data_IF_013094506178
#
_entry.id   IF_013094506178
#
_cell.length_a   1.000
_cell.length_b   1.000
_cell.length_c   1.000
_cell.angle_alpha   90.00
_cell.angle_beta   90.00
_cell.angle_gamma   90.00
#
_symmetry.space_group_name_H-M   'P 1'
#
loop_
_entity.id
_entity.type
_entity.pdbx_description
1 polymer ?
#
# COMPACT_ATOMS: atom_id res chain seq x y z
N UNK A 1 25.25 14.35 39.22
CA UNK A 1 25.94 13.95 40.08
C UNK A 1 24.29 13.21 40.50
N UNK A 2 24.08 12.24 39.91
CA UNK A 2 22.67 11.67 41.00
C UNK A 2 23.41 11.96 42.36
N UNK A 3 22.67 12.30 43.18
CA UNK A 3 22.29 12.22 44.83
C UNK A 3 21.91 10.84 45.42
N UNK A 4 22.66 10.36 45.85
CA UNK A 4 22.21 8.72 46.52
C UNK A 4 20.79 9.15 47.67
N UNK A 5 19.39 8.90 47.18
CA UNK A 5 18.81 9.07 47.75
C UNK A 5 19.05 8.60 49.36
N UNK A 6 18.30 8.13 50.32
CA UNK A 6 18.57 8.10 51.31
C UNK A 6 17.34 6.72 51.27
N UNK A 7 17.91 5.60 52.03
CA UNK A 7 16.75 4.52 51.56
C UNK A 7 15.33 5.21 52.17
N UNK A 8 15.30 6.03 53.36
CA UNK A 8 14.48 6.72 54.14
C UNK A 8 13.32 7.79 53.06
N UNK A 9 14.25 8.38 51.75
CA UNK A 9 13.23 9.08 50.81
C UNK A 9 12.59 8.10 49.92
N UNK A 10 13.21 7.03 49.40
CA UNK A 10 13.40 6.24 48.36
C UNK A 10 11.89 5.08 49.01
N UNK A 11 11.74 4.99 50.18
CA UNK A 11 10.29 4.17 51.43
C UNK A 11 9.08 5.44 50.82
N UNK A 12 9.55 6.44 51.57
CA UNK A 12 8.39 7.89 51.84
C UNK A 12 7.74 7.67 49.85
N UNK A 13 9.12 8.19 49.03
CA UNK A 13 8.47 8.14 47.82
C UNK A 13 7.69 6.92 47.05
N UNK A 14 8.05 6.29 47.30
CA UNK A 14 6.93 4.24 46.97
C UNK A 14 5.96 4.59 47.85
N UNK A 15 5.88 4.96 48.73
CA UNK A 15 4.38 5.30 49.54
C UNK A 15 3.68 5.97 48.94
N UNK A 16 4.26 7.13 48.61
CA UNK A 16 3.35 8.53 47.74
C UNK A 16 2.94 7.93 46.77
N UNK A 17 3.98 7.27 45.82
CA UNK A 17 3.56 7.05 44.51
C UNK A 17 2.23 5.99 44.31
N UNK A 18 1.92 5.18 45.59
CA UNK A 18 1.25 4.04 45.73
C UNK A 18 0.38 4.50 46.11
N UNK A 19 -0.29 5.32 47.00
CA UNK A 19 -0.77 6.11 47.04
C UNK A 19 -1.70 7.23 46.34
N UNK A 20 -1.11 8.14 45.72
CA UNK A 20 -1.24 8.89 44.15
C UNK A 20 -1.79 7.82 43.09
N UNK A 21 -1.50 6.66 42.62
CA UNK A 21 -2.42 5.89 41.53
C UNK A 21 -3.56 5.61 42.43
N UNK A 22 -3.75 4.75 43.82
CA UNK A 22 -4.26 4.64 44.24
C UNK A 22 -6.17 5.09 44.17
N UNK A 23 -5.27 6.40 44.35
CA UNK A 23 -6.27 7.19 45.04
C UNK A 23 -6.95 8.14 43.13
N UNK A 24 -5.98 7.86 41.95
CA UNK A 24 -6.23 8.67 40.88
C UNK A 24 -7.53 8.05 40.50
N UNK A 25 -8.12 6.83 40.86
CA UNK A 25 -9.06 6.18 40.19
C UNK A 25 -10.29 6.56 40.52
N UNK A 26 -10.41 7.67 41.94
CA UNK A 26 -11.76 7.59 42.36
C UNK A 26 -11.94 8.94 42.56
N UNK A 27 -11.11 10.05 42.32
CA UNK A 27 -10.90 11.46 42.80
C UNK A 27 -10.98 12.02 40.78
N UNK A 28 -10.85 13.17 41.34
CA UNK A 28 -11.68 14.14 39.34
C UNK A 28 -9.62 14.55 39.07
N UNK A 29 -9.43 14.30 37.92
CA UNK A 29 -8.40 14.28 37.03
C UNK A 29 -8.61 16.39 36.88
N UNK A 30 -7.15 16.89 37.80
CA UNK A 30 -6.88 18.23 37.71
C UNK A 30 -6.01 18.54 36.49
N UNK A 31 -6.47 18.47 35.51
CA UNK A 31 -5.46 18.44 34.02
C UNK A 31 -5.29 19.84 33.74
N UNK A 32 -6.23 21.02 34.06
CA UNK A 32 -6.06 22.58 34.12
C UNK A 32 -4.85 22.81 34.54
N UNK A 33 -4.74 22.41 36.26
CA UNK A 33 -4.04 22.31 36.37
C UNK A 33 -2.36 22.13 36.49
N UNK A 34 -2.85 21.06 36.19
CA UNK A 34 -0.97 20.27 35.82
C UNK A 34 -1.08 21.35 34.23
N UNK A 35 -1.80 21.54 33.21
CA UNK A 35 -1.38 22.14 32.28
C UNK A 35 -0.76 23.49 32.86
N UNK A 36 -1.54 24.39 33.68
CA UNK A 36 -1.16 25.37 34.00
C UNK A 36 0.60 25.61 34.79
N UNK A 37 0.64 24.66 35.75
CA UNK A 37 2.04 23.85 36.67
C UNK A 37 3.30 24.15 34.97
N UNK A 38 2.92 23.19 33.96
CA UNK A 38 3.70 22.79 33.00
C UNK A 38 4.53 24.07 32.27
N UNK A 39 3.06 24.98 31.32
CA UNK A 39 3.01 25.69 31.26
C UNK A 39 2.94 27.22 31.08
N UNK A 40 2.61 27.55 32.05
CA UNK A 40 3.26 28.79 33.24
C UNK A 40 4.65 29.03 34.28
N UNK A 41 4.87 29.79 34.79
CA UNK A 41 5.91 29.59 35.82
C UNK A 41 7.38 30.47 35.61
N UNK A 42 8.58 29.83 35.96
CA UNK A 42 9.90 31.13 36.32
C UNK A 42 10.59 29.88 34.76
N UNK A 43 10.22 29.05 34.20
CA UNK A 43 10.74 27.73 33.29
C UNK A 43 9.49 26.93 32.58
N UNK A 44 9.10 27.52 31.87
CA UNK A 44 7.51 26.73 31.15
C UNK A 44 8.19 25.79 30.18
N UNK A 45 7.82 24.87 29.94
CA UNK A 45 8.52 23.53 28.71
C UNK A 45 7.93 24.57 27.34
N UNK A 46 9.30 23.91 26.67
CA UNK A 46 9.57 24.55 25.45
C UNK A 46 9.16 23.32 24.07
N UNK A 47 8.96 21.93 24.43
CA UNK A 47 8.08 20.89 23.86
C UNK A 47 7.53 19.88 24.30
N UNK A 48 6.33 19.77 24.34
CA UNK A 48 5.38 19.19 24.79
C UNK A 48 4.84 18.02 23.68
N UNK A 49 5.21 16.92 24.15
CA UNK A 49 4.95 15.52 23.35
C UNK A 49 3.82 14.58 23.89
N UNK A 50 3.13 14.55 23.03
CA UNK A 50 1.66 13.70 23.11
C UNK A 50 2.46 12.15 22.92
N UNK A 51 1.98 10.96 23.83
CA UNK A 51 2.39 9.67 23.49
C UNK A 51 0.61 9.04 23.78
N UNK A 52 -0.10 9.04 22.45
CA UNK A 52 -1.21 8.18 22.23
C UNK A 52 -1.46 8.08 20.88
N UNK A 53 -2.77 7.42 20.51
CA UNK A 53 -2.99 7.31 19.20
C UNK A 53 -3.85 8.26 18.48
N UNK A 54 -3.98 9.62 19.23
CA UNK A 54 -4.48 10.88 18.81
C UNK A 54 -3.67 12.17 19.43
N UNK A 55 -3.91 12.95 18.95
CA UNK A 55 -3.46 14.44 19.02
C UNK A 55 -4.53 14.88 20.39
N UNK A 56 -4.67 14.38 21.12
CA UNK A 56 -6.12 15.29 21.95
C UNK A 56 -5.38 15.80 23.09
N UNK A 57 -4.45 15.47 23.79
CA UNK A 57 -3.66 16.55 24.62
C UNK A 57 -3.01 17.62 24.46
N UNK A 58 -2.62 17.16 23.09
CA UNK A 58 -1.78 18.84 21.97
C UNK A 58 -3.12 19.72 21.70
N UNK A 59 -3.83 19.17 21.41
CA UNK A 59 -4.87 20.48 20.89
C UNK A 59 -5.52 20.78 22.55
N UNK A 60 -5.63 20.24 23.85
CA UNK A 60 -6.11 21.34 25.27
C UNK A 60 -5.04 22.27 25.45
N UNK A 61 -3.28 21.61 25.59
CA UNK A 61 -2.57 22.28 25.35
C UNK A 61 -2.21 23.73 24.64
N UNK A 62 -3.03 23.50 23.74
CA UNK A 62 -2.60 24.26 22.59
C UNK A 62 -3.48 25.84 23.06
N UNK A 63 -4.78 25.37 23.79
CA UNK A 63 -5.72 26.19 23.91
C UNK A 63 -5.70 26.85 24.97
N UNK A 64 -5.09 26.02 26.10
CA UNK A 64 -4.63 26.52 27.03
C UNK A 64 -3.34 27.41 27.26
N UNK A 65 -2.29 27.38 26.37
CA UNK A 65 -1.24 28.11 26.36
C UNK A 65 -1.71 29.31 25.66
N UNK A 66 -2.25 29.01 25.05
CA UNK A 66 -3.27 30.67 24.30
C UNK A 66 -3.67 31.10 25.13
N UNK A 67 -4.82 30.92 26.28
CA UNK A 67 -5.20 31.33 27.10
C UNK A 67 -3.96 31.74 28.36
N UNK A 68 -3.38 30.95 28.63
CA UNK A 68 -2.09 31.58 29.09
C UNK A 68 -1.33 32.82 29.29
N UNK A 69 -1.16 33.05 27.73
CA UNK A 69 -0.88 34.60 26.99
C UNK A 69 -1.53 35.40 27.50
N UNK A 70 -3.05 35.33 27.25
CA UNK A 70 -4.29 36.49 27.10
C UNK A 70 -4.17 36.40 28.85
N UNK A 71 -4.28 35.63 29.40
CA UNK A 71 -3.83 35.87 31.40
C UNK A 71 -2.36 37.27 31.34
N UNK A 72 -1.66 36.92 30.61
CA UNK A 72 -0.46 37.31 30.78
C UNK A 72 0.49 36.38 31.89
N UNK A 73 0.46 34.79 31.78
CA UNK A 73 0.91 34.41 32.85
C UNK A 73 1.79 33.21 32.07
N UNK A 74 1.67 33.44 30.44
CA UNK A 74 2.98 33.45 29.60
C UNK A 74 3.40 34.18 28.80
N UNK A 75 4.66 34.58 28.56
CA UNK A 75 5.03 35.07 27.51
C UNK A 75 4.54 34.77 26.01
N UNK A 76 4.33 35.54 25.29
CA UNK A 76 3.39 35.45 23.89
C UNK A 76 5.21 34.82 23.06
N UNK A 77 6.15 35.68 23.55
CA UNK A 77 7.66 35.14 23.03
C UNK A 77 8.29 33.47 22.88
N UNK A 78 7.32 33.03 24.30
CA UNK A 78 7.81 31.81 24.48
C UNK A 78 7.46 30.96 23.85
N UNK A 79 8.47 30.02 22.80
CA UNK A 79 8.44 28.80 21.55
C UNK A 79 7.30 28.03 22.68
N UNK A 80 6.52 27.06 21.71
CA UNK A 80 6.05 25.97 22.77
C UNK A 80 5.96 25.12 21.33
N UNK A 81 6.59 23.95 20.96
CA UNK A 81 6.34 22.92 19.79
C UNK A 81 5.29 22.12 20.62
N UNK A 82 4.19 21.84 19.99
CA UNK A 82 3.03 20.73 20.37
C UNK A 82 3.21 19.41 19.56
N UNK A 83 4.13 18.81 19.90
CA UNK A 83 4.03 17.08 19.17
C UNK A 83 3.04 15.79 19.48
N UNK A 84 2.90 14.64 18.38
CA UNK A 84 1.94 14.54 19.00
C UNK A 84 2.43 12.85 17.95
N UNK A 85 2.26 11.64 18.86
CA UNK A 85 2.88 10.65 17.81
C UNK A 85 2.00 10.05 16.96
N UNK A 86 0.97 10.19 17.06
CA UNK A 86 -0.64 9.81 16.15
C UNK A 86 0.05 10.67 14.95
N UNK A 87 0.73 11.95 14.54
CA UNK A 87 0.81 12.79 13.72
C UNK A 87 1.87 12.69 12.78
N UNK A 88 1.47 11.83 11.41
CA UNK A 88 2.53 11.46 10.83
C UNK A 88 3.39 13.21 10.11
N UNK A 89 3.12 14.02 10.02
CA UNK A 89 3.41 15.24 10.17
C UNK A 89 4.52 15.84 10.77
N UNK A 90 5.11 15.05 12.09
CA UNK A 90 5.32 15.51 13.06
C UNK A 90 6.32 14.66 13.43
N UNK A 91 6.77 13.30 12.84
CA UNK A 91 7.52 12.21 12.79
C UNK A 91 8.84 12.76 12.40
N UNK A 92 9.31 13.12 11.68
CA UNK A 92 10.71 14.14 11.38
C UNK A 92 11.54 14.80 12.73
N UNK A 93 10.32 15.82 13.31
CA UNK A 93 10.84 16.20 14.41
C UNK A 93 10.65 15.89 15.61
N UNK A 94 10.48 14.36 15.87
CA UNK A 94 10.37 13.25 16.70
C UNK A 94 11.38 12.78 16.94
N UNK A 95 12.18 12.03 15.62
CA UNK A 95 12.98 11.80 15.32
C UNK A 95 14.18 12.32 15.64
N UNK A 96 14.24 13.88 15.19
CA UNK A 96 15.19 14.81 15.05
C UNK A 96 15.86 14.49 13.23
N UNK A 97 14.92 14.01 12.66
CA UNK A 97 15.41 13.70 11.18
C UNK A 97 15.33 14.77 10.28
N UNK A 98 16.21 15.80 10.62
CA UNK A 98 15.88 17.00 10.04
C UNK A 98 16.82 16.89 8.45
N UNK A 99 15.61 17.08 7.54
CA UNK A 99 16.82 17.42 5.82
C UNK A 99 17.34 17.90 6.17
N UNK A 100 18.89 17.45 5.41
CA UNK A 100 19.85 18.50 5.30
C UNK A 100 19.75 19.31 4.65
N UNK A 101 19.22 20.16 4.86
CA UNK A 101 19.11 22.17 3.87
C UNK A 101 20.91 22.22 4.05
N UNK A 102 21.07 21.66 2.57
CA UNK A 102 22.09 22.39 2.12
C UNK A 102 22.25 24.10 2.38
N UNK A 103 22.52 24.95 3.23
CA UNK A 103 22.45 25.97 3.92
C UNK A 103 23.58 26.52 2.80
N UNK A 104 22.95 27.34 1.75
CA UNK A 104 23.98 27.98 0.26
C UNK A 104 24.43 29.25 1.02
N UNK A 105 24.59 29.87 2.50
CA UNK A 105 25.29 29.94 3.04
C UNK A 105 26.86 29.50 3.88
N UNK A 106 26.62 28.33 3.61
CA UNK A 106 27.69 27.63 3.83
C UNK A 106 28.85 27.47 2.44
N UNK A 107 28.44 27.54 1.49
CA UNK A 107 29.68 27.53 0.49
C UNK A 107 30.45 28.84 0.51
N UNK A 108 29.55 30.06 0.59
CA UNK A 108 29.89 31.06 0.76
C UNK A 108 31.03 31.46 1.63
N UNK A 109 30.75 30.74 2.61
CA UNK A 109 32.03 30.80 3.64
C UNK A 109 33.26 29.52 3.32
N UNK A 110 33.06 28.69 2.46
CA UNK A 110 34.25 28.15 1.75
C UNK A 110 35.15 28.99 1.01
N UNK A 111 34.41 29.93 0.06
CA UNK A 111 34.81 30.82 -0.61
C UNK A 111 35.60 32.00 -0.18
N UNK A 112 35.22 32.48 1.06
CA UNK A 112 36.10 33.46 1.25
C UNK A 112 37.47 32.60 1.98
N UNK A 113 37.49 31.80 2.35
CA UNK A 113 38.19 31.25 3.25
C UNK A 113 39.82 30.43 1.78
N UNK A 114 39.30 30.24 0.99
CA UNK A 114 40.46 29.98 -0.25
C UNK A 114 40.82 31.00 -1.14
N UNK A 115 40.03 32.46 -0.81
CA UNK A 115 40.67 33.47 -1.02
C UNK A 115 41.64 34.45 -0.72
N UNK A 116 41.91 33.89 0.82
CA UNK A 116 42.66 34.08 1.80
C UNK A 116 44.17 33.38 1.60
N UNK A 117 44.22 32.26 0.84
CA UNK A 117 45.35 31.05 0.51
C UNK A 117 45.66 31.31 -0.80
N UNK A 118 45.35 32.18 -1.67
CA UNK A 118 46.15 32.55 -3.04
C UNK A 118 47.00 33.08 -3.14
N UNK A 119 46.67 34.72 -2.70
CA UNK A 119 47.49 36.10 -2.25
C UNK A 119 48.95 35.63 -2.35
N UNK A 120 49.32 34.60 -1.60
CA UNK A 120 50.88 34.05 -1.38
C UNK A 120 52.06 33.26 -1.87
N UNK A 121 51.19 33.12 -3.18
CA UNK A 121 52.21 31.94 -4.29
C UNK A 121 52.07 32.23 -5.71
N UNK A 122 51.12 34.28 -6.06
CA UNK A 122 51.25 34.61 -7.03
C UNK A 122 52.39 35.36 -7.81
N UNK A 123 53.47 35.79 -7.55
CA UNK A 123 54.50 36.17 -7.29
C UNK A 123 55.24 35.36 -8.14
N UNK A 124 54.87 34.31 -9.34
CA UNK A 124 55.86 33.48 -9.79
C UNK A 124 55.05 32.74 -10.68
N UNK A 125 54.22 33.23 -11.79
CA UNK A 125 54.51 32.41 -13.29
C UNK A 125 53.49 33.66 -14.27
N UNK A 126 53.20 34.77 -13.93
CA UNK A 126 53.45 35.84 -15.23
C UNK A 126 53.66 35.50 -16.58
N UNK A 127 53.13 34.44 -16.96
CA UNK A 127 53.57 34.12 -18.73
C UNK A 127 52.24 33.09 -19.64
N UNK A 128 51.98 34.18 -20.56
CA UNK A 128 50.98 33.65 -21.30
C UNK A 128 49.80 33.13 -21.31
N UNK A 129 48.55 34.17 -21.67
CA UNK A 129 48.05 34.42 -23.08
C UNK A 129 47.24 33.48 -23.82
N UNK A 130 46.09 33.13 -23.20
CA UNK A 130 44.81 33.87 -24.54
C UNK A 130 43.66 33.60 -24.70
N UNK A 131 42.83 34.31 -23.79
CA UNK A 131 41.82 34.93 -25.56
C UNK A 131 40.84 33.95 -25.27
N UNK A 132 39.34 33.84 -25.70
CA UNK A 132 38.62 35.20 -25.40
C UNK A 132 37.17 34.21 -25.79
N UNK A 133 36.01 34.83 -24.55
CA UNK A 133 35.34 35.77 -24.85
C UNK A 133 33.99 35.05 -26.06
N UNK A 134 32.70 35.00 -25.54
CA UNK A 134 31.53 35.51 -26.39
C UNK A 134 30.95 34.74 -27.76
N UNK A 135 29.53 34.68 -27.61
CA UNK A 135 28.82 35.29 -27.09
C UNK A 135 27.13 34.46 -26.95
N UNK A 136 26.55 34.49 -26.25
CA UNK A 136 24.66 34.74 -26.54
C UNK A 136 23.89 34.28 -27.30
N UNK A 137 22.96 33.45 -27.26
CA UNK A 137 21.45 33.88 -27.51
C UNK A 137 20.92 32.74 -28.30
N UNK A 138 19.95 32.38 -27.63
CA UNK A 138 18.27 32.09 -27.72
C UNK A 138 18.13 30.64 -28.90
N UNK A 139 17.25 29.98 -28.61
CA UNK A 139 15.99 29.31 -28.92
C UNK A 139 15.71 28.82 -30.58
N UNK A 140 15.81 27.51 -30.79
CA UNK A 140 14.67 26.74 -31.67
C UNK A 140 14.87 25.62 -31.73
N UNK A 141 13.59 24.75 -31.65
CA UNK A 141 13.85 23.09 -32.44
C UNK A 141 14.44 22.37 -32.89
N UNK A 142 14.97 21.32 -32.29
CA UNK A 142 14.96 19.83 -32.63
C UNK A 142 13.94 18.81 -32.33
N UNK A 143 13.39 18.53 -33.46
CA UNK A 143 12.64 17.33 -33.45
C UNK A 143 13.67 16.32 -33.64
N UNK A 144 14.15 15.17 -32.65
CA UNK A 144 14.76 14.26 -32.31
C UNK A 144 14.14 13.10 -32.24
N UNK A 145 14.40 12.25 -33.27
CA UNK A 145 13.81 10.79 -33.54
C UNK A 145 13.71 9.84 -32.48
N UNK A 146 13.12 10.07 -31.52
CA UNK A 146 13.35 8.51 -30.23
C UNK A 146 12.53 7.57 -30.85
N UNK A 147 13.21 6.45 -32.07
CA UNK A 147 12.49 5.53 -32.46
C UNK A 147 13.57 4.86 -31.68
N UNK A 148 13.03 3.94 -30.30
CA UNK A 148 13.31 2.72 -29.54
C UNK A 148 12.22 3.03 -28.42
N UNK A 149 11.16 1.66 -29.13
CA UNK A 149 10.21 1.62 -28.35
C UNK A 149 10.01 0.75 -27.46
N UNK A 150 10.93 1.39 -25.96
CA UNK A 150 11.29 0.60 -25.05
C UNK A 150 9.60 -0.09 -24.30
N UNK A 151 9.32 -1.40 -24.18
CA UNK A 151 8.36 -1.79 -23.64
C UNK A 151 8.10 -1.28 -22.53
N UNK A 152 7.03 -1.01 -22.38
CA UNK A 152 6.12 0.02 -21.32
C UNK A 152 6.21 -0.70 -20.76
N UNK A 153 7.17 -0.08 -18.53
CA UNK A 153 6.94 -1.22 -17.80
C UNK A 153 5.75 -1.38 -17.54
N UNK A 154 5.29 -2.68 -16.69
CA UNK A 154 3.78 -2.96 -16.09
C UNK A 154 3.96 -2.64 -14.65
N UNK A 155 3.02 -1.92 -14.59
CA UNK A 155 2.32 -1.84 -13.50
C UNK A 155 1.10 -2.17 -12.66
N UNK A 156 1.25 -2.47 -11.05
CA UNK A 156 -0.10 -2.92 -10.67
C UNK A 156 -1.21 -1.88 -10.77
N UNK A 157 -2.70 -2.48 -11.15
CA UNK A 157 -3.97 -1.93 -10.94
C UNK A 157 -3.82 -0.55 -9.67
N UNK A 158 -3.88 0.56 -9.98
CA UNK A 158 -3.75 1.49 -9.29
C UNK A 158 -5.54 1.60 -8.64
N UNK A 159 -5.73 2.05 -7.57
CA UNK A 159 -6.54 1.40 -6.61
C UNK A 159 -7.00 2.81 -6.72
N UNK A 160 -6.73 4.08 -6.91
CA UNK A 160 -7.16 5.40 -7.68
C UNK A 160 -8.03 5.44 -8.84
N UNK A 161 -7.46 4.88 -9.71
CA UNK A 161 -8.20 4.62 -10.80
C UNK A 161 -9.37 3.79 -10.59
N UNK A 162 -9.26 2.75 -10.15
CA UNK A 162 -10.10 1.87 -9.77
C UNK A 162 -11.69 3.08 -9.00
N UNK A 163 -11.48 3.54 -7.54
CA UNK A 163 -12.20 4.20 -7.42
C UNK A 163 -12.95 5.11 -8.00
N UNK A 164 -12.08 5.95 -8.94
CA UNK A 164 -12.89 7.42 -9.74
C UNK A 164 -13.55 6.62 -10.77
N UNK A 165 -13.35 5.49 -11.84
CA UNK A 165 -13.84 4.40 -12.75
C UNK A 165 -14.95 4.06 -12.23
N UNK A 166 -15.32 3.59 -10.98
CA UNK A 166 -16.35 3.43 -10.06
C UNK A 166 -17.36 4.17 -10.12
N UNK A 167 -17.08 5.94 -9.76
CA UNK A 167 -17.46 6.58 -9.47
C UNK A 167 -18.02 7.51 -10.77
N UNK A 168 -17.36 7.66 -11.40
CA UNK A 168 -17.39 8.41 -13.30
C UNK A 168 -18.53 7.27 -13.54
N UNK A 169 -18.61 6.16 -13.27
CA UNK A 169 -19.42 5.08 -14.26
C UNK A 169 -21.27 5.93 -13.58
N UNK A 170 -20.74 5.58 -12.42
CA UNK A 170 -22.41 5.80 -11.40
C UNK A 170 -23.06 7.84 -11.63
N UNK A 171 -21.77 8.31 -12.00
CA UNK A 171 -22.50 9.69 -12.51
C UNK A 171 -22.35 10.01 -14.05
N UNK A 172 -22.25 8.88 -14.90
CA UNK A 172 -22.45 8.87 -16.08
C UNK A 172 -21.30 10.11 -16.68
N UNK A 173 -20.31 10.56 -16.05
CA UNK A 173 -19.41 11.26 -16.63
C UNK A 173 -18.14 10.48 -17.39
N UNK A 174 -17.12 11.39 -17.97
CA UNK A 174 -15.94 11.33 -18.67
C UNK A 174 -14.71 11.05 -17.46
N UNK A 175 -14.03 10.48 -17.60
CA UNK A 175 -12.71 10.11 -17.47
C UNK A 175 -11.95 11.68 -16.91
N UNK A 176 -11.83 12.21 -18.13
CA UNK A 176 -11.65 13.65 -18.02
C UNK A 176 -12.11 15.10 -17.58
N UNK A 177 -14.00 14.33 -17.09
CA UNK A 177 -14.99 15.90 -16.51
C UNK A 177 -14.25 15.61 -14.96
N UNK A 178 -13.31 14.99 -14.47
CA UNK A 178 -13.31 14.26 -13.00
C UNK A 178 -12.01 14.98 -12.45
N UNK A 179 -12.22 16.22 -11.68
CA UNK A 179 -11.10 16.85 -11.53
C UNK A 179 -10.42 15.97 -10.76
N UNK A 180 -9.02 16.62 -10.76
CA UNK A 180 -7.40 15.97 -10.94
C UNK A 180 -7.23 15.98 -9.36
N UNK A 181 -8.15 16.96 -8.60
CA UNK A 181 -8.51 16.74 -6.87
C UNK A 181 -9.80 16.88 -6.84
N UNK A 182 -10.48 15.86 -6.34
CA UNK A 182 -11.39 15.59 -5.50
C UNK A 182 -11.23 15.81 -4.08
N UNK A 183 -11.69 17.12 -3.92
CA UNK A 183 -11.92 18.08 -2.35
C UNK A 183 -13.69 17.43 -2.18
N UNK A 184 -14.24 16.66 -3.35
CA UNK A 184 -15.72 16.91 -2.98
C UNK A 184 -16.16 15.28 -2.55
N UNK A 185 -16.64 15.23 -1.63
CA UNK A 185 -17.45 13.91 -1.23
C UNK A 185 -18.06 12.68 -1.60
N UNK A 186 -18.45 12.13 -1.30
CA UNK A 186 -19.41 11.33 -2.26
C UNK A 186 -20.51 11.93 -1.88
N UNK A 187 -20.91 12.45 -1.04
CA UNK A 187 -22.38 12.91 -0.57
C UNK A 187 -22.45 13.99 -1.48
N UNK A 188 -21.47 14.81 -1.62
CA UNK A 188 -21.50 15.79 -2.45
C UNK A 188 -21.63 15.69 -3.60
N UNK A 189 -20.98 14.98 -4.41
CA UNK A 189 -21.17 14.17 -5.28
C UNK A 189 -22.33 13.67 -6.04
N UNK A 190 -23.08 12.81 -4.92
CA UNK A 190 -24.57 12.35 -4.90
C UNK A 190 -25.55 13.49 -5.35
N UNK A 191 -25.56 14.66 -4.66
CA UNK A 191 -26.08 15.61 -4.85
C UNK A 191 -27.68 15.45 -3.83
N UNK A 192 -27.14 15.10 -2.63
CA UNK A 192 -28.42 14.77 -2.15
C UNK A 192 -29.32 13.50 -1.94
N UNK A 193 -29.29 12.49 -3.48
CA UNK A 193 -29.90 11.47 -3.53
C UNK A 193 -29.12 9.89 -2.59
N UNK A 194 -29.98 9.53 -1.57
CA UNK A 194 -29.46 8.78 -0.45
C UNK A 194 -29.06 7.03 -1.38
N UNK A 195 -30.05 6.84 -1.87
CA UNK A 195 -30.06 5.76 -2.89
C UNK A 195 -29.10 5.76 -3.92
N UNK A 196 -28.60 6.94 -4.73
CA UNK A 196 -26.95 6.87 -5.26
C UNK A 196 -25.86 6.53 -4.71
N UNK A 197 -26.06 7.48 -3.37
CA UNK A 197 -25.08 7.48 -2.63
C UNK A 197 -24.78 6.13 -2.26
N UNK A 198 -25.75 5.03 -1.41
CA UNK A 198 -25.57 4.16 -0.68
C UNK A 198 -24.77 3.03 -1.49
N UNK A 199 -25.58 3.25 -3.02
CA UNK A 199 -25.22 1.94 -4.18
C UNK A 199 -23.67 2.50 -4.09
N UNK A 200 -22.90 3.93 -4.54
CA UNK A 200 -21.36 4.15 -4.68
C UNK A 200 -20.70 3.48 -3.49
N UNK A 201 -21.16 3.49 -2.13
CA UNK A 201 -20.43 3.30 -0.69
C UNK A 201 -20.66 1.42 -1.15
N UNK A 202 -21.38 0.96 -1.17
CA UNK A 202 -21.63 -0.55 -1.26
C UNK A 202 -20.81 -1.03 -2.31
N UNK A 203 -20.87 0.07 -3.46
CA UNK A 203 -19.80 -0.66 -4.28
C UNK A 203 -18.35 -0.55 -4.10
N UNK A 204 -18.06 0.81 -3.44
CA UNK A 204 -16.39 0.25 -2.84
C UNK A 204 -16.37 -0.61 -2.00
N UNK A 205 -17.30 -0.79 -0.84
CA UNK A 205 -17.20 -2.22 0.15
C UNK A 205 -16.67 -3.38 -1.05
N UNK A 206 -17.72 -3.89 -1.68
CA UNK A 206 -17.74 -5.03 -2.23
C UNK A 206 -16.30 -4.60 -3.36
N UNK A 207 -16.01 -3.52 -3.81
CA UNK A 207 -14.34 -3.78 -4.72
C UNK A 207 -13.38 -3.84 -3.78
N UNK A 208 -12.93 -3.27 -2.60
CA UNK A 208 -12.10 -2.83 -1.84
C UNK A 208 -11.79 -4.14 -0.50
N UNK A 209 -13.28 -4.21 -0.05
CA UNK A 209 -13.42 -4.98 1.06
C UNK A 209 -14.09 -3.61 2.32
N UNK A 210 -14.19 -4.18 3.11
CA UNK A 210 -14.65 -3.44 4.47
C UNK A 210 -13.34 -3.03 5.11
N UNK A 211 -12.23 -3.59 5.31
CA UNK A 211 -11.10 -3.63 6.18
C UNK A 211 -10.41 -2.64 5.53
N UNK A 212 -10.53 -1.87 4.10
CA UNK A 212 -10.08 -0.77 3.58
C UNK A 212 -10.97 0.02 3.12
N UNK A 213 -11.85 0.20 3.63
CA UNK A 213 -13.27 0.85 3.69
C UNK A 213 -13.91 1.60 4.80
N UNK A 214 -13.17 3.03 5.78
CA UNK A 214 -13.22 3.52 6.72
C UNK A 214 -15.37 3.84 7.12
N UNK A 215 -15.81 3.41 8.11
CA UNK A 215 -17.11 3.75 8.43
C UNK A 215 -16.77 5.73 8.18
N UNK A 216 -18.56 5.93 7.32
CA UNK A 216 -18.62 7.34 7.00
C UNK A 216 -17.66 7.57 6.08
N UNK A 217 -16.85 6.77 4.78
CA UNK A 217 -16.50 6.69 3.46
C UNK A 217 -17.26 7.76 2.55
N UNK A 218 -18.99 8.21 2.86
CA UNK A 218 -19.39 9.03 2.30
C UNK A 218 -19.08 10.53 2.42
N UNK A 219 -18.73 10.72 3.16
CA UNK A 219 -18.14 11.88 3.93
C UNK A 219 -16.59 12.55 3.92
N UNK A 220 -16.13 12.00 3.53
CA UNK A 220 -14.67 11.94 3.01
C UNK A 220 -14.00 12.46 2.02
N UNK A 221 -13.03 13.18 1.99
CA UNK A 221 -12.74 13.78 0.40
C UNK A 221 -12.50 12.35 -0.54
N UNK A 222 -12.45 12.48 -1.58
CA UNK A 222 -11.91 11.07 -2.62
C UNK A 222 -10.55 11.39 -3.03
N UNK A 223 -9.60 12.46 -2.26
CA UNK A 223 -8.62 12.73 -2.54
C UNK A 223 -8.08 11.63 -1.06
N UNK A 224 -8.29 12.17 -0.20
CA UNK A 224 -7.70 11.15 1.05
C UNK A 224 -8.15 9.63 1.13
N UNK A 225 -9.36 9.46 0.19
CA UNK A 225 -9.73 7.87 -0.13
C UNK A 225 -8.74 7.61 -1.38
N UNK A 226 -8.32 8.47 -2.27
CA UNK A 226 -6.87 7.88 -3.23
C UNK A 226 -5.48 7.34 -2.72
N UNK A 227 -5.28 8.47 -1.70
CA UNK A 227 -4.38 8.06 -0.73
C UNK A 227 -3.87 6.68 0.17
N UNK A 228 -5.56 6.44 0.28
CA UNK A 228 -5.67 5.31 1.06
C UNK A 228 -5.56 3.93 0.32
N UNK A 229 -6.09 4.10 -1.18
CA UNK A 229 -6.11 2.66 -1.75
C UNK A 229 -5.34 3.03 -2.39
N UNK A 230 -4.35 1.82 -1.99
CA UNK A 230 -3.20 1.67 -3.21
C UNK A 230 -2.68 0.73 -3.80
N UNK A 231 -1.76 0.30 -4.63
CA UNK A 231 -1.87 -0.79 -5.60
C UNK A 231 -2.56 -1.77 -5.64
N UNK A 232 -3.92 -2.43 -6.51
CA UNK A 232 -4.53 -3.70 -6.29
C UNK A 232 -3.07 -4.60 -7.37
N UNK A 233 -3.40 -6.15 -6.99
CA UNK A 233 -2.71 -6.73 -7.71
C UNK A 233 -3.47 -7.56 -8.57
N UNK A 234 -5.09 -7.26 -8.58
CA UNK A 234 -6.16 -8.17 -9.96
C UNK A 234 -7.55 -7.12 -9.41
N UNK A 235 -8.24 -7.39 -10.79
CA UNK A 235 -9.63 -6.75 -10.62
C UNK A 235 -10.68 -7.04 -9.45
N UNK A 236 -11.19 -6.42 -8.60
CA UNK A 236 -11.57 -6.87 -7.17
C UNK A 236 -13.25 -7.45 -8.54
N UNK A 237 -14.33 -7.47 -7.08
CA UNK A 237 -15.05 -8.49 -7.50
C UNK A 237 -16.26 -7.17 -8.13
N UNK A 238 -16.64 -6.55 -7.93
CA UNK A 238 -17.26 -5.27 -8.55
C UNK A 238 -17.04 -5.07 -10.05
N UNK A 239 -15.67 -4.12 -10.24
CA UNK A 239 -15.30 -4.29 -11.32
C UNK A 239 -14.79 -5.66 -12.71
N UNK A 240 -14.53 -6.79 -11.89
CA UNK A 240 -14.17 -7.23 -12.78
C UNK A 240 -15.54 -8.54 -13.14
N UNK A 241 -16.84 -8.33 -12.41
CA UNK A 241 -18.48 -8.49 -12.59
C UNK A 241 -18.96 -7.60 -13.55
N UNK A 242 -18.26 -6.23 -13.36
CA UNK A 242 -18.88 -5.44 -14.21
C UNK A 242 -18.15 -5.40 -15.66
N UNK A 243 -16.79 -5.43 -15.99
CA UNK A 243 -16.19 -5.77 -17.36
C UNK A 243 -17.01 -7.14 -17.86
N UNK A 244 -17.08 -8.36 -17.06
CA UNK A 244 -17.34 -9.50 -17.33
C UNK A 244 -18.99 -9.30 -17.87
N UNK A 245 -19.95 -8.49 -17.89
CA UNK A 245 -21.14 -7.99 -18.02
C UNK A 245 -20.78 -7.43 -19.31
N UNK A 246 -20.35 -6.43 -19.39
CA UNK A 246 -19.38 -5.72 -20.60
C UNK A 246 -19.10 -6.27 -21.92
N UNK A 247 -18.43 -7.29 -21.52
CA UNK A 247 -18.15 -8.27 -22.45
C UNK A 247 -18.79 -9.33 -22.95
N UNK A 248 -19.86 -9.66 -22.14
CA UNK A 248 -20.90 -10.60 -22.61
C UNK A 248 -22.26 -10.03 -23.27
N UNK A 249 -22.49 -8.90 -22.66
CA UNK A 249 -23.60 -8.05 -23.22
C UNK A 249 -23.31 -7.19 -24.48
N UNK A 250 -22.12 -6.27 -24.16
CA UNK A 250 -21.77 -5.30 -25.33
C UNK A 250 -21.17 -5.79 -26.38
N UNK A 251 -20.31 -6.63 -26.36
CA UNK A 251 -19.22 -6.75 -27.46
C UNK A 251 -19.32 -8.05 -28.50
N UNK A 252 -19.00 -8.16 -29.29
CA UNK A 252 -19.07 -8.92 -30.61
C UNK A 252 -18.96 -10.32 -30.25
N UNK A 253 -19.34 -11.36 -31.12
CA UNK A 253 -19.22 -13.02 -30.87
C UNK A 253 -17.48 -12.88 -31.00
N UNK A 254 -16.85 -13.59 -30.31
CA UNK A 254 -15.22 -13.68 -30.23
C UNK A 254 -14.82 -12.68 -29.69
N UNK A 255 -15.10 -11.67 -29.03
CA UNK A 255 -14.72 -10.33 -28.49
C UNK A 255 -14.50 -11.19 -27.31
N UNK A 256 -13.58 -11.92 -26.74
CA UNK A 256 -13.37 -12.59 -25.05
C UNK A 256 -12.65 -11.72 -24.52
N UNK A 257 -12.56 -11.78 -22.80
CA UNK A 257 -11.25 -10.54 -22.11
C UNK A 257 -9.98 -11.24 -22.72
N UNK A 258 -9.60 -12.48 -23.28
CA UNK A 258 -8.11 -12.89 -23.67
C UNK A 258 -7.58 -12.41 -24.99
N UNK A 259 -8.92 -12.59 -25.83
CA UNK A 259 -8.49 -11.38 -27.05
C UNK A 259 -8.53 -9.95 -26.58
N UNK A 260 -8.84 -9.68 -26.16
CA UNK A 260 -8.67 -7.99 -25.50
C UNK A 260 -7.27 -7.80 -25.21
N UNK A 261 -6.95 -8.74 -24.37
CA UNK A 261 -5.66 -8.75 -23.23
C UNK A 261 -4.44 -8.71 -24.52
N UNK A 262 -4.75 -9.77 -25.24
CA UNK A 262 -3.55 -10.27 -26.71
C UNK A 262 -3.69 -8.94 -27.68
N UNK A 263 -4.95 -8.45 -27.79
CA UNK A 263 -4.56 -7.05 -28.69
C UNK A 263 -3.78 -5.60 -28.02
N UNK A 264 -4.47 -5.75 -26.80
CA UNK A 264 -3.38 -4.74 -25.92
C UNK A 264 -1.86 -4.90 -26.09
N UNK A 265 -1.19 -5.78 -25.46
CA UNK A 265 -0.16 -6.81 -25.49
C UNK A 265 0.52 -6.48 -27.02
N UNK A 266 0.22 -7.01 -27.99
CA UNK A 266 0.52 -6.71 -29.17
C UNK A 266 0.59 -5.56 -30.12
N UNK A 267 -0.44 -4.61 -29.92
CA UNK A 267 -0.67 -3.01 -30.40
C UNK A 267 -0.08 -1.99 -29.30
N UNK A 268 -0.13 -2.58 -28.31
CA UNK A 268 0.38 -1.17 -27.11
C UNK A 268 1.69 -1.60 -26.18
N UNK A 269 1.92 -2.76 -26.69
CA UNK A 269 3.07 -3.34 -25.70
C UNK A 269 2.54 -3.34 -24.42
N UNK A 270 1.12 -3.60 -23.41
CA UNK A 270 0.90 -3.27 -22.54
C UNK A 270 1.06 -4.65 -21.52
N UNK A 271 1.39 -4.71 -20.46
CA UNK A 271 1.98 -5.53 -19.58
C UNK A 271 0.29 -6.42 -18.76
N UNK A 272 0.02 -7.39 -18.26
CA UNK A 272 -1.62 -7.75 -17.76
C UNK A 272 -1.74 -6.50 -16.53
N UNK A 273 -1.14 -6.08 -15.50
CA UNK A 273 -1.57 -5.02 -14.72
C UNK A 273 -2.25 -3.77 -15.86
N UNK A 274 -1.70 -2.97 -16.53
CA UNK A 274 -2.16 -2.13 -17.67
C UNK A 274 -3.15 -2.51 -18.08
N UNK A 275 -2.99 -3.69 -18.98
CA UNK A 275 -4.21 -4.39 -19.49
C UNK A 275 -5.92 -4.78 -18.52
N UNK A 276 -5.79 -4.63 -16.91
CA UNK A 276 -6.33 -4.88 -16.20
C UNK A 276 -7.05 -3.26 -16.34
N UNK A 277 -6.16 -2.01 -16.34
CA UNK A 277 -6.73 -0.76 -16.00
C UNK A 277 -7.29 -0.29 -17.58
N UNK A 278 -6.90 -0.83 -18.31
CA UNK A 278 -7.32 -0.31 -19.75
C UNK A 278 -8.98 -0.85 -19.80
N UNK A 279 -8.96 -1.87 -19.45
CA UNK A 279 -10.65 -2.65 -19.56
C UNK A 279 -11.51 -1.85 -18.16
N UNK A 280 -11.08 -1.62 -16.98
CA UNK A 280 -11.72 -1.02 -16.15
C UNK A 280 -12.27 0.74 -17.14
N UNK A 281 -10.90 1.33 -17.48
CA UNK A 281 -11.60 2.61 -18.07
C UNK A 281 -12.35 2.39 -19.22
N UNK A 282 -12.69 1.12 -19.78
CA UNK A 282 -13.60 0.86 -20.97
C UNK A 282 -14.85 0.76 -20.41
N UNK A 283 -15.36 1.00 -19.25
CA UNK A 283 -16.32 0.82 -18.44
C UNK A 283 -17.16 1.84 -18.48
N UNK A 284 -16.29 3.10 -18.33
CA UNK A 284 -17.18 4.10 -18.28
C UNK A 284 -17.25 5.12 -19.62
N UNK A 285 -16.96 4.51 -20.95
CA UNK A 285 -17.31 4.40 -22.58
C UNK A 285 -18.24 3.15 -22.91
N UNK A 286 -18.71 2.77 -22.25
CA UNK A 286 -20.13 1.84 -22.10
C UNK A 286 -20.55 1.78 -23.55
N UNK A 287 -20.73 1.30 -24.53
CA UNK A 287 -21.54 1.27 -25.24
C UNK A 287 -23.19 1.15 -24.91
N UNK A 288 -23.61 2.03 -25.50
CA UNK A 288 -25.55 1.59 -24.84
C UNK A 288 -25.65 0.26 -26.10
N UNK A 289 -25.65 0.39 -27.22
CA UNK A 289 -25.86 -0.85 -27.74
C UNK A 289 -24.71 -1.87 -28.16
N UNK A 290 -25.17 -3.00 -28.07
CA UNK A 290 -24.04 -4.45 -28.78
C UNK A 290 -23.16 -3.78 -30.03
N UNK A 291 -21.99 -3.58 -29.72
CA UNK A 291 -21.67 -3.33 -31.18
C UNK A 291 -21.30 -4.43 -32.45
N UNK A 292 -21.58 -4.01 -33.37
CA UNK A 292 -21.48 -4.88 -34.79
C UNK A 292 -20.40 -5.81 -35.01
N UNK A 293 -19.25 -5.13 -35.25
CA UNK A 293 -18.47 -5.29 -35.58
C UNK A 293 -16.70 -5.99 -34.45
N UNK A 294 -16.19 -6.64 -34.50
CA UNK A 294 -14.47 -6.92 -34.13
C UNK A 294 -14.01 -5.73 -34.33
N UNK A 295 -13.96 -5.00 -35.48
CA UNK A 295 -13.08 -3.44 -35.38
C UNK A 295 -13.81 -2.70 -34.26
N UNK A 296 -14.84 -2.11 -34.47
CA UNK A 296 -15.56 -1.34 -34.01
C UNK A 296 -15.12 -1.69 -31.98
N UNK A 297 -15.18 -2.92 -31.24
CA UNK A 297 -14.79 -3.65 -30.43
C UNK A 297 -13.29 -3.27 -30.15
N UNK A 298 -12.46 -3.46 -31.06
CA UNK A 298 -10.54 -3.09 -30.85
C UNK A 298 -11.11 -1.24 -31.09
N UNK A 299 -11.12 -0.68 -31.46
CA UNK A 299 -11.35 0.85 -31.52
C UNK A 299 -11.87 1.54 -30.19
N UNK A 300 -12.79 0.95 -29.48
CA UNK A 300 -13.54 1.08 -28.22
C UNK A 300 -12.22 1.13 -27.23
N UNK A 301 -11.53 0.14 -27.30
CA UNK A 301 -10.93 -0.58 -26.43
C UNK A 301 -9.39 0.16 -26.93
N UNK A 302 -9.00 0.54 -28.31
CA UNK A 302 -7.82 1.79 -28.28
C UNK A 302 -8.31 3.15 -27.86
N UNK A 303 -9.36 3.34 -27.50
CA UNK A 303 -9.72 4.62 -27.47
C UNK A 303 -9.73 4.61 -25.36
N UNK A 304 -10.09 3.63 -25.03
CA UNK A 304 -10.05 3.60 -23.67
C UNK A 304 -8.18 3.53 -23.25
N UNK A 305 -7.46 3.05 -24.09
CA UNK A 305 -6.14 2.76 -24.07
C UNK A 305 -5.57 4.19 -24.20
N UNK A 306 -6.14 4.98 -24.97
CA UNK A 306 -5.68 6.49 -25.15
C UNK A 306 -5.86 7.02 -23.98
N UNK A 307 -7.19 7.63 -23.40
CA UNK A 307 -7.62 7.86 -22.36
C UNK A 307 -7.04 7.57 -20.79
N UNK A 308 -6.62 5.83 -20.97
CA UNK A 308 -5.73 5.54 -19.90
C UNK A 308 -4.24 6.07 -19.66
N UNK A 309 -3.82 6.34 -21.04
CA UNK A 309 -2.33 6.62 -21.39
C UNK A 309 -2.15 8.91 -20.69
N UNK A 310 -3.50 9.08 -21.14
CA UNK A 310 -4.20 10.63 -20.52
C UNK A 310 -3.60 10.84 -19.22
N UNK A 311 -4.48 9.61 -18.42
CA UNK A 311 -4.97 9.59 -17.29
C UNK A 311 -3.18 9.54 -16.49
N UNK A 312 -2.04 8.42 -17.00
CA UNK A 312 -1.04 8.18 -16.71
C UNK A 312 -0.13 9.26 -16.84
N UNK A 313 -0.21 10.06 -17.64
CA UNK A 313 1.02 11.18 -18.39
C UNK A 313 1.73 10.17 -19.18
N UNK A 314 1.77 8.77 -19.86
CA UNK A 314 1.72 7.93 -20.82
C UNK A 314 1.76 8.52 -22.29
N UNK A 315 3.35 8.55 -22.93
CA UNK A 315 2.95 8.79 -24.34
C UNK A 315 2.91 7.48 -25.27
N UNK A 316 1.55 6.83 -25.10
CA UNK A 316 1.83 5.94 -26.20
C UNK A 316 1.91 6.10 -27.85
N UNK A 317 2.35 5.22 -28.38
CA UNK A 317 2.52 5.12 -29.83
C UNK A 317 2.37 3.68 -29.74
N UNK A 318 1.04 3.49 -31.30
CA UNK A 318 1.04 1.61 -31.11
C UNK A 318 2.50 1.34 -31.74
N UNK A 319 2.52 -0.19 -31.31
CA UNK A 319 3.46 -0.74 -32.30
C UNK A 319 3.66 -0.72 -33.95
N UNK A 320 5.01 -0.53 -34.31
CA UNK A 320 4.29 -0.39 -35.92
C UNK A 320 3.98 -1.64 -36.46
N UNK A 321 3.06 -1.51 -37.11
CA UNK A 321 2.51 -2.86 -38.35
C UNK A 321 3.65 -3.45 -38.72
N UNK A 322 4.76 -3.38 -38.91
CA UNK A 322 6.11 -4.11 -39.39
C UNK A 322 6.43 -5.11 -38.53
N UNK A 323 5.93 -4.66 -37.12
CA UNK A 323 7.08 -5.34 -35.85
C UNK A 323 5.36 -6.30 -35.76
N UNK A 324 4.57 -5.67 -35.20
CA UNK A 324 3.10 -6.87 -35.14
C UNK A 324 3.37 -8.24 -36.23
N UNK A 325 3.66 -7.90 -37.51
CA UNK A 325 3.39 -8.80 -37.81
C UNK A 325 4.74 -10.20 -38.11
N UNK A 326 6.04 -9.54 -37.44
CA UNK A 326 7.19 -10.41 -36.84
C UNK A 326 6.42 -10.80 -35.91
N UNK A 327 5.85 -10.61 -35.16
CA UNK A 327 5.56 -11.34 -33.82
C UNK A 327 4.26 -12.29 -33.81
N UNK A 328 3.31 -11.61 -34.67
CA UNK A 328 2.51 -12.93 -35.39
C UNK A 328 3.04 -13.78 -35.75
N UNK A 329 4.02 -13.89 -36.79
CA UNK A 329 4.84 -14.77 -37.09
C UNK A 329 5.15 -15.84 -36.33
N UNK A 330 5.94 -15.03 -35.51
CA UNK A 330 6.63 -15.82 -34.61
C UNK A 330 5.62 -16.62 -33.44
N UNK A 331 4.61 -15.96 -33.01
CA UNK A 331 3.62 -16.98 -32.36
C UNK A 331 2.81 -17.77 -33.45
N UNK A 332 2.46 -17.85 -34.35
CA UNK A 332 1.70 -18.71 -35.51
C UNK A 332 2.54 -19.95 -35.61
N UNK A 333 4.42 -19.61 -35.08
CA UNK A 333 5.14 -20.65 -35.18
C UNK A 333 5.31 -21.74 -34.11
N UNK A 334 4.49 -21.24 -32.91
CA UNK A 334 4.64 -21.84 -31.40
C UNK A 334 3.15 -22.22 -31.37
N UNK A 335 2.48 -21.72 -31.77
CA UNK A 335 1.02 -21.68 -31.88
C UNK A 335 0.28 -23.09 -32.81
N UNK A 336 1.07 -23.88 -33.26
CA UNK A 336 0.28 -24.97 -34.31
C UNK A 336 -0.47 -26.02 -32.99
N UNK A 337 -1.34 -25.92 -32.32
CA UNK A 337 -2.23 -26.81 -31.90
C UNK A 337 -2.22 -27.82 -32.96
N UNK A 338 -1.56 -29.42 -33.09
CA UNK A 338 -1.70 -30.28 -33.67
C UNK A 338 -2.71 -30.48 -33.53
N UNK A 339 -4.41 -29.97 -34.21
CA UNK A 339 -5.15 -30.14 -34.20
C UNK A 339 -5.66 -32.02 -34.35
N UNK A 340 -5.48 -32.64 -33.54
CA UNK A 340 -6.04 -34.17 -33.43
C UNK A 340 -7.41 -33.68 -33.45
N UNK A 341 -8.16 -33.64 -34.24
CA UNK A 341 -9.69 -33.83 -35.03
C UNK A 341 -9.81 -35.33 -35.03
N UNK A 342 -9.96 -36.03 -33.66
CA UNK A 342 -10.37 -37.53 -33.73
C UNK A 342 -11.45 -37.65 -34.34
N UNK A 343 -12.26 -37.86 -35.44
CA UNK A 343 -13.64 -38.25 -35.53
C UNK A 343 -14.32 -38.70 -34.37
N UNK A 344 -15.26 -37.86 -34.95
CA UNK A 344 -16.10 -38.58 -33.17
C UNK A 344 -17.11 -39.86 -33.80
N UNK A 345 -16.41 -41.14 -33.86
CA UNK A 345 -16.90 -42.26 -33.96
C UNK A 345 -16.60 -42.93 -32.78
N UNK A 346 -17.43 -43.39 -31.76
CA UNK A 346 -17.73 -44.54 -30.91
C UNK A 346 -16.88 -44.46 -29.88
N UNK A 347 -15.63 -43.44 -29.52
CA UNK A 347 -14.92 -43.48 -27.90
C UNK A 347 -15.63 -42.21 -27.37
N UNK A 348 -16.16 -42.73 -26.58
CA UNK A 348 -16.41 -41.52 -25.52
C UNK A 348 -15.24 -41.46 -24.55
N UNK A 349 -14.86 -40.23 -25.06
CA UNK A 349 -13.70 -39.93 -23.70
C UNK A 349 -14.82 -38.75 -23.01
N UNK A 350 -14.73 -39.73 -21.77
CA UNK A 350 -15.60 -39.49 -20.94
C UNK A 350 -15.15 -38.33 -19.91
N UNK A 351 -15.27 -36.67 -20.70
CA UNK A 351 -14.74 -36.11 -19.88
C UNK A 351 -15.38 -35.51 -18.48
N UNK A 352 -16.32 -36.79 -18.17
CA UNK A 352 -17.44 -36.43 -16.84
C UNK A 352 -15.91 -37.00 -15.64
N UNK A 353 -14.65 -37.21 -16.26
CA UNK A 353 -13.40 -37.42 -15.51
C UNK A 353 -13.47 -36.31 -14.66
N UNK A 354 -13.92 -34.98 -15.23
CA UNK A 354 -13.79 -33.77 -14.08
C UNK A 354 -14.21 -33.44 -12.95
N UNK A 355 -15.60 -33.94 -13.13
CA UNK A 355 -16.83 -34.22 -11.72
C UNK A 355 -16.15 -35.00 -10.57
N UNK A 356 -15.36 -35.96 -10.75
CA UNK A 356 -14.69 -36.87 -9.80
C UNK A 356 -13.82 -35.93 -9.10
N UNK A 357 -12.87 -35.23 -10.06
CA UNK A 357 -11.92 -34.49 -9.24
C UNK A 357 -12.11 -32.78 -8.68
N UNK A 358 -13.67 -32.43 -8.74
CA UNK A 358 -14.35 -30.95 -8.23
C UNK A 358 -15.13 -32.06 -6.89
N UNK A 359 -15.62 -33.33 -7.11
CA UNK A 359 -15.97 -34.05 -5.80
C UNK A 359 -14.71 -34.09 -4.97
N UNK A 360 -13.92 -35.03 -5.28
CA UNK A 360 -12.70 -35.05 -4.05
C UNK A 360 -12.14 -33.25 -3.76
N UNK A 361 -11.78 -32.22 -4.64
CA UNK A 361 -11.82 -31.24 -4.30
C UNK A 361 -12.85 -30.69 -2.76
N UNK A 362 -14.25 -30.91 -3.23
CA UNK A 362 -14.61 -30.35 -1.81
C UNK A 362 -15.21 -31.27 -0.98
N UNK A 363 -14.54 -32.61 -1.14
CA UNK A 363 -14.66 -33.65 0.11
C UNK A 363 -13.13 -33.60 1.19
N UNK A 364 -12.11 -32.95 0.55
CA UNK A 364 -10.65 -32.27 1.22
C UNK A 364 -11.07 -30.88 1.10
N UNK A 365 -12.01 -30.14 1.21
CA UNK A 365 -12.32 -28.76 1.94
C UNK A 365 -13.17 -28.63 3.17
N UNK A 366 -14.11 -29.91 2.92
CA UNK A 366 -15.23 -30.38 4.21
C UNK A 366 -14.30 -30.94 5.31
N UNK A 367 -12.92 -31.84 5.08
CA UNK A 367 -12.36 -32.54 5.85
C UNK A 367 -11.51 -31.74 6.68
N UNK A 368 -10.15 -30.40 5.46
CA UNK A 368 -9.99 -29.39 5.82
C UNK A 368 -10.92 -28.80 7.41
N UNK A 369 -12.11 -27.90 6.99
CA UNK A 369 -12.67 -27.62 7.89
C UNK A 369 -13.39 -27.95 9.19
N UNK A 370 -13.41 -29.39 9.54
CA UNK A 370 -13.48 -30.51 10.28
C UNK A 370 -12.28 -30.50 10.88
N UNK A 371 -11.14 -30.97 10.98
CA UNK A 371 -10.01 -30.29 11.33
C UNK A 371 -9.86 -29.07 11.74
N UNK A 372 -9.47 -28.06 11.05
CA UNK A 372 -9.74 -26.72 11.48
C UNK A 372 -10.57 -26.49 13.12
N UNK A 373 -11.74 -27.02 12.92
CA UNK A 373 -12.91 -26.79 13.99
C UNK A 373 -12.24 -27.57 15.43
N UNK A 374 -11.69 -28.75 15.05
CA UNK A 374 -10.96 -29.40 16.07
C UNK A 374 -9.25 -28.74 16.60
N UNK A 375 -8.65 -27.83 15.56
CA UNK A 375 -7.14 -27.55 16.19
C UNK A 375 -7.67 -26.17 16.69
N UNK A 376 -9.06 -25.38 16.61
CA UNK A 376 -9.91 -24.47 17.08
C UNK A 376 -10.03 -24.56 19.02
N UNK A 377 -10.67 -25.60 19.30
CA UNK A 377 -10.90 -26.31 20.04
C UNK A 377 -9.94 -26.81 21.18
N UNK A 378 -9.57 -27.61 20.80
CA UNK A 378 -8.17 -28.61 21.53
C UNK A 378 -6.99 -27.71 21.21
N UNK A 379 -6.64 -27.22 20.56
CA UNK A 379 -5.20 -26.27 20.00
C UNK A 379 -4.60 -27.65 19.76
N UNK A 380 -3.51 -27.22 18.55
CA UNK A 380 -2.50 -28.14 18.21
C UNK A 380 -1.74 -29.05 19.09
N UNK A 381 -0.91 -28.89 20.27
CA UNK A 381 -0.60 -28.54 20.95
C UNK A 381 -1.52 -29.72 21.48
N UNK A 382 -2.73 -30.12 21.76
CA UNK A 382 -3.32 -31.39 22.91
C UNK A 382 -3.03 -32.09 21.63
N UNK A 383 -3.49 -31.99 20.19
CA UNK A 383 -3.91 -33.01 19.02
C UNK A 383 -2.48 -33.80 18.96
N UNK A 384 -1.41 -32.90 18.81
CA UNK A 384 0.22 -33.35 18.68
C UNK A 384 0.63 -34.26 19.75
N UNK A 385 0.11 -34.11 21.01
CA UNK A 385 0.18 -35.17 22.27
C UNK A 385 -0.63 -35.89 22.36
N UNK A 386 -1.73 -35.65 21.79
CA UNK A 386 -2.71 -37.09 22.40
C UNK A 386 -3.04 -38.57 21.06
N UNK A 387 -1.87 -38.14 20.74
CA UNK A 387 -1.56 -39.01 19.43
C UNK A 387 -1.26 -40.22 20.40
N UNK A 388 -1.49 -41.61 19.46
CA UNK A 388 -0.90 -43.03 20.51
C UNK A 388 0.56 -42.84 19.86
N UNK A 389 1.59 -43.11 20.91
CA UNK A 389 2.82 -43.30 21.06
C UNK A 389 2.60 -44.59 21.14
N UNK A 390 2.01 -45.48 21.96
CA UNK A 390 2.14 -47.16 22.60
C UNK A 390 2.60 -47.96 21.26
N UNK A 391 4.07 -48.72 21.25
CA UNK A 391 3.90 -49.62 20.14
C UNK A 391 4.40 -50.84 21.32
N UNK A 392 3.31 -51.99 21.17
CA UNK A 392 3.88 -53.31 21.59
C UNK A 392 5.64 -53.72 20.80
N UNK A 393 5.98 -53.49 19.65
CA UNK A 393 7.28 -53.59 18.97
C UNK A 393 8.27 -53.24 19.54
N UNK A 394 7.94 -52.05 20.62
CA UNK A 394 9.17 -51.11 21.09
C UNK A 394 9.20 -51.49 22.69
N UNK A 395 8.12 -52.83 23.58
CA UNK A 395 8.50 -52.88 24.77
C UNK A 395 9.62 -53.68 25.01
N UNK A 396 11.04 -53.12 26.01
CA UNK A 396 12.11 -53.82 26.40
C UNK A 396 11.89 -54.42 27.66
N UNK A 397 12.05 -54.98 27.87
CA UNK A 397 11.81 -56.27 29.27
C UNK A 397 13.54 -56.63 29.21
N UNK A 398 13.73 -55.98 30.57
CA UNK A 398 15.36 -56.13 31.58
C UNK A 398 14.91 -57.33 32.41
N UNK A 399 15.10 -58.40 32.23
CA UNK A 399 14.70 -59.46 33.18
C UNK A 399 16.38 -60.31 33.58
N UNK A 400 17.29 -59.66 33.00
CA UNK A 400 19.02 -60.17 33.59
C UNK A 400 19.01 -59.62 34.82
N UNK A 401 18.42 -59.60 35.78
CA UNK A 401 18.86 -59.24 37.21
C UNK A 401 19.79 -60.16 37.62
N UNK A 402 19.56 -61.58 37.23
CA UNK A 402 20.64 -62.29 37.85
C UNK A 402 22.26 -62.01 37.52
N UNK A 403 22.41 -61.49 36.17
CA UNK A 403 23.70 -60.95 35.69
C UNK A 403 24.20 -59.87 36.49
N UNK A 404 23.19 -58.79 36.11
CA UNK A 404 23.05 -57.20 36.76
C UNK A 404 24.10 -57.58 38.52
N UNK A 405 23.32 -58.55 39.18
CA UNK A 405 23.76 -58.83 40.30
C UNK A 405 25.22 -59.39 40.28
N UNK A 406 25.53 -60.40 39.62
CA UNK A 406 27.31 -60.80 39.37
C UNK A 406 28.03 -59.76 39.13
N UNK A 407 27.44 -58.48 38.15
CA UNK A 407 28.28 -57.34 38.35
C UNK A 407 28.72 -56.25 39.31
N UNK A 408 27.23 -56.36 39.84
CA UNK A 408 27.26 -55.75 41.59
C UNK A 408 28.50 -56.09 42.91
N UNK A 409 28.32 -57.50 42.68
CA UNK A 409 29.07 -58.22 43.85
C UNK A 409 30.40 -58.00 43.14
N UNK A 410 30.66 -58.33 41.70
CA UNK A 410 32.36 -57.95 41.03
C UNK A 410 32.88 -56.62 41.31
N UNK A 411 31.78 -55.85 41.43
CA UNK A 411 31.88 -54.43 41.22
C UNK A 411 31.99 -54.04 43.15
N UNK A 412 31.41 -54.78 44.38
CA UNK A 412 31.37 -54.53 45.52
C UNK A 412 32.65 -54.88 46.50
N UNK A 413 33.49 -55.49 45.61
CA UNK A 413 35.01 -55.73 46.35
C UNK A 413 35.98 -54.03 45.97
N UNK A 414 35.59 -53.17 45.38
CA UNK A 414 36.43 -52.41 44.78
C UNK A 414 35.73 -50.98 45.71
N UNK A 415 34.92 -50.84 46.62
CA UNK A 415 34.54 -49.85 47.74
C UNK A 415 35.07 -50.03 49.04
#
# INVERSE_FOLDING_TARGET
MAQSYTLNEQAVAHRLLVELLAHQFAFPVRWTDTQDALLSGGSPVSRLIELGPSATLTGMAQKQATRLVTDGRRSAAASLDLLSYSNTGHEAKLWYEYEQVVDEESEVRTEETEERGVLAKEEAKEETKKKAEEEKTTRTSSSETANSTAAVPDCPLPGSLVLRMLIARRLKRSLAQMPSSFDKSIRDLSGGKSILQNEMVSNLVGEFGEQRVPDGVEDMALSELDSRFGSMGSMGKISGALVGRLLSNKMPVGCNQAFLREHLAAKWGLGPGRQGAVLICALVSEPAVRLASVKEALELIDDATQQYAAWCGLALSPVSEQQQQQQQQQQQRQQQPATVTVPAGNHQCDCASHVGLEECSSQVAELQAKLDALDAEFSSEYLSGALPVFDARRVRRYNDWWNADRIRLATSDVA
#
